data_IF_251691441545
#
_entry.id   IF_251691441545
#
_cell.length_a   1.000
_cell.length_b   1.000
_cell.length_c   1.000
_cell.angle_alpha   90.00
_cell.angle_beta   90.00
_cell.angle_gamma   90.00
#
_symmetry.space_group_name_H-M   'P 1'
#
loop_
_entity.id
_entity.type
_entity.pdbx_description
1 polymer ?
#
# COMPACT_ATOMS: atom_id res chain seq x y z
N UNK A 1 20.69 2.59 -24.10
CA UNK A 1 19.40 2.82 -24.30
C UNK A 1 19.03 1.58 -24.57
N UNK A 2 18.68 0.65 -23.21
CA UNK A 2 18.09 -0.29 -23.61
C UNK A 2 16.23 0.12 -23.24
N UNK A 3 15.34 -1.35 -23.38
CA UNK A 3 13.97 -1.30 -23.97
C UNK A 3 13.03 -0.19 -22.57
N UNK A 4 13.72 -0.45 -21.51
CA UNK A 4 13.64 0.38 -20.43
C UNK A 4 13.88 1.63 -20.74
N UNK A 5 14.63 2.23 -20.96
CA UNK A 5 14.94 3.82 -21.05
C UNK A 5 13.87 4.70 -22.02
N UNK A 6 14.06 3.62 -22.71
CA UNK A 6 12.87 3.85 -24.35
C UNK A 6 11.80 4.15 -23.56
N UNK A 7 11.05 3.52 -22.86
CA UNK A 7 10.22 3.44 -22.57
C UNK A 7 9.74 4.75 -21.36
N UNK A 8 10.95 4.61 -20.17
CA UNK A 8 10.60 5.76 -19.46
C UNK A 8 10.47 7.73 -20.05
N UNK A 9 10.73 7.57 -21.58
CA UNK A 9 10.25 8.76 -21.86
C UNK A 9 8.92 9.21 -22.46
N UNK A 10 7.77 7.99 -22.22
CA UNK A 10 6.18 8.23 -22.72
C UNK A 10 5.65 7.84 -21.53
N UNK A 11 6.48 7.17 -20.43
CA UNK A 11 5.51 6.52 -19.78
C UNK A 11 5.98 6.64 -18.15
N UNK A 12 5.83 7.09 -17.29
CA UNK A 12 6.20 6.64 -15.66
C UNK A 12 6.37 5.96 -15.45
N UNK A 13 7.43 5.17 -14.74
CA UNK A 13 7.41 3.54 -14.77
C UNK A 13 7.32 3.63 -13.85
N UNK A 14 6.81 2.33 -12.64
CA UNK A 14 6.11 1.85 -11.84
C UNK A 14 6.74 0.59 -11.23
N UNK A 15 6.86 0.48 -10.20
CA UNK A 15 7.44 -1.04 -9.86
C UNK A 15 6.56 -1.65 -9.03
N UNK A 16 6.28 -2.70 -9.39
CA UNK A 16 4.90 -3.79 -8.99
C UNK A 16 5.85 -4.63 -8.32
N UNK A 17 6.30 -4.96 -6.98
CA UNK A 17 7.19 -5.17 -5.56
C UNK A 17 6.93 -5.25 -4.57
N UNK A 18 7.18 -6.14 -3.25
CA UNK A 18 7.96 -6.08 -2.06
C UNK A 18 9.06 -6.23 -1.95
N UNK A 19 10.05 -6.65 -2.86
CA UNK A 19 11.58 -6.35 -2.92
C UNK A 19 11.79 -4.98 -3.33
N UNK A 20 12.21 -4.50 -1.87
CA UNK A 20 13.25 -3.51 -2.31
C UNK A 20 14.54 -3.29 -2.87
N UNK A 21 15.30 -4.34 -3.18
CA UNK A 21 16.09 -4.32 -3.85
C UNK A 21 16.29 -4.37 -4.91
N UNK A 22 15.38 -5.14 -5.88
CA UNK A 22 14.57 -5.15 -7.13
C UNK A 22 14.42 -3.57 -7.43
N UNK A 23 13.15 -2.76 -6.39
CA UNK A 23 13.13 -1.47 -6.75
C UNK A 23 14.11 -0.79 -6.68
N UNK A 24 14.91 -0.86 -5.88
CA UNK A 24 16.37 0.32 -5.81
C UNK A 24 17.09 -0.63 -7.17
N UNK A 25 17.27 -1.04 -7.73
CA UNK A 25 17.87 -1.56 -9.09
C UNK A 25 17.66 -0.91 -10.12
N UNK A 26 15.90 -0.69 -10.52
CA UNK A 26 15.21 -0.16 -11.85
C UNK A 26 15.11 1.42 -11.37
N UNK A 27 15.39 1.82 -10.41
CA UNK A 27 15.16 3.15 -9.87
C UNK A 27 13.88 3.69 -10.32
N UNK A 28 12.84 2.87 -10.25
CA UNK A 28 10.92 3.42 -10.61
C UNK A 28 10.38 5.13 -10.17
N UNK A 29 9.86 5.72 -10.33
CA UNK A 29 9.24 6.76 -9.85
C UNK A 29 8.11 6.67 -8.72
N UNK A 30 7.22 5.57 -8.72
CA UNK A 30 6.62 4.87 -7.80
C UNK A 30 6.92 3.77 -7.74
N UNK A 31 6.02 2.82 -6.31
CA UNK A 31 6.04 1.67 -6.29
C UNK A 31 4.60 0.82 -5.62
N UNK A 32 4.42 -0.23 -6.20
CA UNK A 32 3.18 -0.49 -5.91
C UNK A 32 3.38 -2.07 -5.26
N UNK A 33 2.53 -2.14 -4.14
CA UNK A 33 2.39 -3.44 -3.41
C UNK A 33 1.03 -4.05 -3.47
N UNK A 34 1.00 -5.33 -3.03
CA UNK A 34 -0.67 -6.15 -2.51
C UNK A 34 -0.12 -7.14 -1.83
N UNK A 35 -1.04 -7.81 -0.92
CA UNK A 35 -1.03 -8.98 -0.22
C UNK A 35 -0.09 -9.82 -0.95
N UNK A 36 0.29 -10.23 -1.95
CA UNK A 36 0.56 -11.32 -2.04
C UNK A 36 2.20 -10.67 -2.65
N UNK A 37 2.12 -9.32 -2.92
CA UNK A 37 3.75 -9.01 -3.19
C UNK A 37 4.53 -8.78 -1.77
N UNK A 38 3.52 -8.55 -0.83
CA UNK A 38 4.49 -8.59 0.77
C UNK A 38 4.21 -9.78 1.89
N UNK A 39 3.04 -10.77 1.30
CA UNK A 39 3.54 -12.22 1.56
C UNK A 39 4.53 -12.67 0.96
N UNK A 40 4.87 -12.51 -0.27
CA UNK A 40 6.08 -13.21 -1.20
C UNK A 40 7.57 -12.33 -0.43
N UNK A 41 7.07 -11.32 -0.04
CA UNK A 41 8.64 -10.31 0.79
C UNK A 41 8.91 -10.49 1.86
N UNK A 42 7.50 -10.76 2.64
CA UNK A 42 8.14 -11.72 4.00
C UNK A 42 8.47 -12.50 4.32
N UNK A 43 8.82 -13.74 3.49
CA UNK A 43 9.12 -14.91 3.43
C UNK A 43 10.81 -14.62 3.03
N UNK A 44 11.41 -13.69 2.55
CA UNK A 44 12.91 -13.06 2.31
C UNK A 44 13.77 -12.58 3.91
N UNK A 45 14.75 -13.52 4.13
CA UNK A 45 15.41 -13.20 5.09
C UNK A 45 15.98 -12.05 5.56
N UNK A 46 16.44 -10.94 4.60
CA UNK A 46 16.77 -9.49 4.76
C UNK A 46 15.90 -8.82 5.15
N UNK A 47 14.80 -9.33 4.53
CA UNK A 47 13.78 -8.26 5.78
C UNK A 47 12.70 -8.83 6.70
N UNK A 48 13.69 -9.74 7.63
CA UNK A 48 13.37 -9.97 8.69
C UNK A 48 12.92 -9.03 10.20
N UNK A 49 14.03 -7.97 9.98
CA UNK A 49 13.68 -7.15 11.10
C UNK A 49 12.51 -6.22 10.72
N UNK A 50 12.29 -6.12 9.38
CA UNK A 50 11.02 -5.19 9.55
C UNK A 50 9.24 -6.31 9.73
N UNK A 51 9.72 -7.49 10.07
CA UNK A 51 8.85 -8.02 10.76
C UNK A 51 8.96 -8.90 12.07
N UNK A 52 9.95 -8.59 12.52
CA UNK A 52 10.43 -8.52 13.75
C UNK A 52 9.57 -7.20 14.24
N UNK A 53 9.93 -6.10 13.86
CA UNK A 53 9.46 -4.95 14.48
C UNK A 53 7.62 -4.66 14.55
N UNK A 54 7.80 -5.39 13.10
CA UNK A 54 6.19 -5.58 13.11
C UNK A 54 5.43 -6.39 14.19
N UNK A 55 5.97 -7.70 14.37
CA UNK A 55 5.02 -8.41 15.53
C UNK A 55 5.59 -7.65 17.07
N UNK A 56 6.76 -7.17 17.38
CA UNK A 56 6.74 -6.82 18.68
C UNK A 56 5.76 -5.39 18.74
N UNK A 57 5.38 -4.52 17.77
CA UNK A 57 4.31 -3.29 17.78
C UNK A 57 2.78 -4.23 17.66
N UNK A 58 2.69 -4.98 16.98
CA UNK A 58 1.45 -6.12 17.45
C UNK A 58 0.96 -6.57 18.85
N UNK A 59 2.01 -7.03 19.32
CA UNK A 59 2.00 -7.87 20.85
C UNK A 59 1.64 -6.63 21.67
N UNK A 60 2.24 -5.29 21.40
CA UNK A 60 1.95 -3.61 22.45
C UNK A 60 0.80 -3.35 21.70
N UNK A 61 -0.31 -3.65 20.80
CA UNK A 61 -1.10 -2.75 20.41
C UNK A 61 -2.49 -3.53 20.35
N UNK A 62 -2.34 -5.22 20.37
CA UNK A 62 -3.46 -5.92 20.18
C UNK A 62 -3.78 -6.98 21.71
N UNK A 63 -5.16 -7.03 21.77
CA UNK A 63 -5.21 -7.40 22.90
C UNK A 63 -5.42 -8.92 22.77
N UNK A 64 -5.75 -9.55 22.10
CA UNK A 64 -6.25 -11.17 22.01
C UNK A 64 -5.18 -11.59 20.87
N UNK A 65 -4.46 -12.65 20.62
CA UNK A 65 -3.77 -13.40 19.29
C UNK A 65 -4.15 -12.66 18.38
N UNK A 66 -5.55 -12.45 17.96
CA UNK A 66 -6.00 -12.30 16.31
C UNK A 66 -6.15 -10.79 16.39
N UNK A 67 -6.00 -10.14 17.55
CA UNK A 67 -6.01 -8.88 17.18
C UNK A 67 -4.51 -8.17 17.20
N UNK A 68 -3.44 -8.96 17.61
CA UNK A 68 -2.06 -8.79 17.69
C UNK A 68 -1.42 -9.23 16.29
N UNK A 69 -1.57 -10.19 15.84
CA UNK A 69 -1.86 -10.81 14.24
C UNK A 69 -2.06 -9.56 13.25
N UNK A 70 -3.56 -9.02 13.40
CA UNK A 70 -3.98 -7.79 12.49
C UNK A 70 -3.13 -6.63 12.85
N UNK A 71 -2.50 -6.27 13.72
CA UNK A 71 -2.52 -5.53 13.95
C UNK A 71 -0.75 -5.38 13.55
N UNK A 72 0.01 -6.48 13.94
CA UNK A 72 1.29 -6.88 13.26
C UNK A 72 1.41 -6.74 11.80
N UNK A 73 0.64 -7.10 11.18
CA UNK A 73 0.15 -6.99 9.35
C UNK A 73 0.10 -5.72 8.78
N UNK A 74 -1.02 -4.69 9.29
CA UNK A 74 -0.83 -3.86 9.33
C UNK A 74 0.53 -2.80 9.34
N UNK A 75 1.30 -2.68 10.47
CA UNK A 75 2.40 -2.32 10.91
C UNK A 75 3.66 -2.55 10.06
N UNK A 76 3.32 -4.24 8.95
CA UNK A 76 4.27 -5.05 7.78
C UNK A 76 4.29 -4.36 6.55
N UNK A 77 2.74 -4.18 6.50
CA UNK A 77 2.90 -3.34 4.94
C UNK A 77 3.24 -1.72 5.23
N UNK A 78 3.15 -1.07 6.36
CA UNK A 78 3.49 -0.04 6.50
C UNK A 78 5.24 -0.10 6.77
N UNK A 79 5.95 -0.78 7.39
CA UNK A 79 7.48 -0.97 7.34
C UNK A 79 7.57 -1.07 5.73
N UNK A 80 7.38 -2.13 4.97
CA UNK A 80 7.92 -2.48 3.92
C UNK A 80 7.44 -0.96 2.73
N UNK A 81 6.20 -0.26 2.88
CA UNK A 81 6.08 1.01 2.38
C UNK A 81 6.97 1.81 2.73
N UNK A 82 7.03 2.47 4.12
CA UNK A 82 8.45 3.14 4.48
C UNK A 82 9.83 2.84 3.64
N UNK A 83 9.99 1.62 3.69
CA UNK A 83 11.39 1.32 3.41
C UNK A 83 11.25 1.44 1.85
N UNK A 84 10.38 1.26 1.48
CA UNK A 84 10.27 1.72 -0.09
C UNK A 84 10.68 2.77 -0.52
N UNK A 85 9.96 4.29 0.13
CA UNK A 85 9.91 4.94 0.01
C UNK A 85 11.23 5.59 0.24
N UNK A 86 12.40 5.14 1.06
CA UNK A 86 13.80 5.84 0.92
C UNK A 86 14.47 5.37 -0.70
N UNK A 87 13.87 4.99 -1.17
CA UNK A 87 14.45 3.89 -2.54
C UNK A 87 13.49 4.94 -3.84
N UNK A 88 12.97 5.38 -3.88
CA UNK A 88 11.81 6.14 -4.58
C UNK A 88 11.49 7.59 -4.42
N UNK A 89 11.73 8.55 -5.59
CA UNK A 89 10.83 9.97 -5.55
C UNK A 89 9.57 9.66 -4.55
N UNK A 90 8.61 9.17 -5.57
CA UNK A 90 7.69 9.43 -6.12
C UNK A 90 6.79 8.54 -4.53
N UNK A 91 5.59 7.58 -4.79
CA UNK A 91 4.56 7.24 -3.91
C UNK A 91 4.86 5.82 -4.16
N UNK A 92 4.55 5.48 -2.86
CA UNK A 92 3.91 3.96 -2.53
C UNK A 92 2.11 3.01 -2.47
N UNK A 93 2.26 2.73 -2.80
CA UNK A 93 0.94 2.22 -3.04
C UNK A 93 0.91 0.66 -1.99
N UNK A 94 -0.17 0.83 -1.23
CA UNK A 94 -0.51 -0.12 0.28
C UNK A 94 -1.79 -0.31 0.36
N UNK A 95 -2.28 -1.65 -0.16
CA UNK A 95 -3.73 -2.26 0.08
C UNK A 95 -4.00 -2.43 1.16
N UNK A 96 -5.08 -1.99 1.33
CA UNK A 96 -6.63 -2.15 2.50
C UNK A 96 -6.83 -3.61 2.15
N UNK A 97 -7.16 -4.20 3.78
CA UNK A 97 -7.12 -5.62 3.62
C UNK A 97 -8.60 -6.00 3.01
N UNK A 98 -8.32 -6.76 2.04
CA UNK A 98 -9.37 -7.45 0.94
C UNK A 98 -10.67 -7.46 1.43
N UNK A 99 -10.97 -8.45 2.64
CA UNK A 99 -11.87 -8.88 3.20
C UNK A 99 -12.88 -7.82 3.58
N UNK A 100 -12.52 -6.18 3.53
CA UNK A 100 -13.54 -5.04 3.83
C UNK A 100 -13.81 -4.56 2.40
N UNK A 101 -13.40 -5.29 1.71
CA UNK A 101 -14.09 -4.99 -0.03
C UNK A 101 -15.56 -4.53 -0.34
N UNK A 102 -15.84 -5.21 0.36
CA UNK A 102 -17.81 -4.82 0.53
C UNK A 102 -18.24 -4.24 1.86
N UNK A 103 -17.19 -3.53 2.47
CA UNK A 103 -17.73 -2.68 2.89
C UNK A 103 -16.90 -1.46 3.65
N UNK A 104 -17.63 -0.34 3.33
CA UNK A 104 -17.31 0.84 3.11
C UNK A 104 -16.87 1.81 4.33
N UNK A 105 -17.34 1.64 5.73
CA UNK A 105 -17.13 2.37 6.31
C UNK A 105 -15.23 1.41 7.34
N UNK A 106 -15.41 0.22 7.45
CA UNK A 106 -14.47 -0.46 7.51
C UNK A 106 -12.93 -0.39 6.70
N UNK A 107 -13.53 0.09 4.96
CA UNK A 107 -12.53 0.51 4.31
C UNK A 107 -11.81 1.65 4.98
N UNK A 108 -12.65 2.48 4.91
CA UNK A 108 -12.42 4.34 5.42
C UNK A 108 -11.33 3.99 6.49
N UNK A 109 -11.77 3.33 7.34
CA UNK A 109 -11.48 3.59 9.31
C UNK A 109 -9.95 3.04 8.88
N UNK A 110 -9.77 1.33 8.00
CA UNK A 110 -8.37 0.94 7.89
C UNK A 110 -7.50 1.59 7.12
N UNK A 111 -8.17 2.34 6.19
CA UNK A 111 -6.88 3.48 5.12
C UNK A 111 -6.36 4.35 5.69
N UNK A 112 -7.81 5.11 7.13
CA UNK A 112 -7.30 6.28 7.50
C UNK A 112 -5.96 5.51 8.73
N UNK A 113 -6.44 4.36 9.15
CA UNK A 113 -5.48 3.67 10.39
C UNK A 113 -4.22 3.64 9.80
N UNK A 114 -3.61 3.20 8.54
CA UNK A 114 -2.65 2.57 7.88
C UNK A 114 -1.74 4.12 7.45
N UNK A 115 -2.48 5.09 7.27
CA UNK A 115 -2.27 6.53 7.11
C UNK A 115 -1.37 6.94 8.59
N UNK A 116 -2.98 6.67 9.51
CA UNK A 116 -1.73 7.16 10.59
C UNK A 116 -0.08 6.59 10.95
N UNK A 117 -0.26 5.08 10.94
CA UNK A 117 0.81 4.24 11.06
C UNK A 117 2.20 5.10 10.24
N UNK A 118 2.05 5.45 9.03
CA UNK A 118 2.80 5.90 8.00
C UNK A 118 3.21 7.05 8.71
N UNK A 119 2.32 7.79 9.41
CA UNK A 119 3.01 9.45 9.82
C UNK A 119 3.86 9.18 11.41
N UNK A 120 3.50 8.38 12.25
CA UNK A 120 4.61 7.74 13.03
C UNK A 120 6.03 7.37 12.51
N UNK A 121 5.94 7.22 11.51
CA UNK A 121 7.38 7.11 10.97
C UNK A 121 7.98 8.05 10.27
N UNK A 122 6.87 9.34 10.34
CA UNK A 122 7.17 10.66 9.29
C UNK A 122 7.37 10.38 8.21
N UNK A 123 6.58 9.88 7.33
CA UNK A 123 5.94 9.75 6.24
C UNK A 123 4.77 10.55 5.71
N UNK A 124 4.96 11.52 5.32
CA UNK A 124 3.97 12.50 4.36
C UNK A 124 2.93 11.68 3.66
N UNK A 125 1.70 11.89 3.71
CA UNK A 125 0.75 11.18 3.42
C UNK A 125 0.84 11.25 1.83
N UNK A 126 1.34 12.66 1.30
CA UNK A 126 1.13 12.66 -0.27
C UNK A 126 2.52 11.80 -0.49
N UNK A 127 3.31 11.14 0.29
CA UNK A 127 4.09 9.62 -0.70
C UNK A 127 3.36 8.59 -0.54
N UNK A 128 1.78 8.64 -0.16
CA UNK A 128 1.05 7.63 0.04
C UNK A 128 -0.43 7.58 -0.80
N UNK A 129 0.12 5.58 -1.96
CA UNK A 129 -1.78 5.81 -2.01
C UNK A 129 -2.20 4.40 -0.81
N UNK A 130 -3.94 4.89 -0.87
CA UNK A 130 -4.07 3.88 -0.50
C UNK A 130 -4.94 3.12 -1.36
N UNK A 131 -4.73 2.23 -1.53
CA UNK A 131 -5.32 1.22 -2.45
C UNK A 131 -6.48 0.17 -1.97
N UNK A 132 -7.44 0.14 -2.74
CA UNK A 132 -8.53 -0.23 -2.22
C UNK A 132 -9.13 -1.42 -3.66
N UNK A 133 -9.74 -2.09 -3.82
CA UNK A 133 -10.81 -2.84 -4.49
C UNK A 133 -11.64 -2.18 -5.68
N UNK A 134 -11.88 -2.31 -6.55
CA UNK A 134 -12.70 -1.46 -7.45
C UNK A 134 -14.07 -1.81 -7.41
N UNK A 135 -14.50 -2.28 -5.93
CA UNK A 135 -16.14 -2.79 -5.69
C UNK A 135 -16.84 -1.57 -5.68
N UNK A 136 -18.47 -1.49 -5.22
CA UNK A 136 -18.70 -0.20 -5.42
C UNK A 136 -18.66 0.39 -4.17
N UNK A 137 -18.42 -0.29 -2.99
CA UNK A 137 -18.08 0.10 -1.67
C UNK A 137 -16.52 0.82 -1.38
N UNK A 138 -15.39 0.01 -2.29
CA UNK A 138 -14.23 0.82 -2.30
C UNK A 138 -14.20 1.92 -3.35
N UNK A 139 -15.02 2.19 -4.32
CA UNK A 139 -14.77 3.61 -5.17
C UNK A 139 -15.72 4.79 -4.28
N UNK A 140 -16.67 4.15 -3.41
CA UNK A 140 -17.36 5.17 -2.13
C UNK A 140 -16.78 5.53 -1.49
N UNK A 141 -15.65 4.71 -0.73
CA UNK A 141 -14.55 4.90 -0.07
C UNK A 141 -13.46 5.78 0.09
N UNK A 142 -13.08 5.19 -1.38
CA UNK A 142 -11.92 6.11 -2.11
C UNK A 142 -12.81 7.99 -2.09
N UNK A 143 -14.00 7.95 -2.25
CA UNK A 143 -14.45 9.42 -2.77
C UNK A 143 -14.65 9.99 -1.53
N UNK A 144 -14.58 9.61 -0.45
CA UNK A 144 -14.97 10.21 0.94
C UNK A 144 -13.14 10.31 1.47
N UNK A 145 -12.31 9.43 1.13
CA UNK A 145 -10.91 9.56 1.68
C UNK A 145 -10.09 10.55 0.90
N UNK A 146 -10.29 10.80 -0.19
CA UNK A 146 -9.82 11.91 -0.96
C UNK A 146 -10.42 13.19 -0.67
N UNK A 147 -12.06 13.18 -0.41
CA UNK A 147 -11.83 14.71 0.71
C UNK A 147 -11.40 15.18 1.76
N UNK A 148 -10.59 13.48 2.24
CA UNK A 148 -9.99 14.00 3.33
C UNK A 148 -8.59 14.27 3.14
N UNK A 149 -8.25 14.34 1.41
CA UNK A 149 -6.84 14.63 1.15
C UNK A 149 -5.93 13.33 1.33
N UNK A 150 -6.51 11.72 1.52
CA UNK A 150 -6.24 10.46 1.07
C UNK A 150 -6.22 10.43 -0.49
N UNK A 151 -5.16 10.05 -0.75
CA UNK A 151 -5.24 9.84 -2.10
C UNK A 151 -5.06 8.05 -2.49
N UNK A 152 -5.56 7.35 -3.37
CA UNK A 152 -6.16 6.57 -3.26
C UNK A 152 -5.90 5.88 -4.38
N UNK A 153 -5.61 4.26 -4.98
CA UNK A 153 -5.45 3.98 -6.21
C UNK A 153 -6.45 2.42 -6.13
N UNK A 154 -7.57 2.55 -7.22
CA UNK A 154 -8.41 1.86 -7.32
C UNK A 154 -7.87 0.62 -7.92
N UNK A 155 -8.03 -0.15 -7.78
CA UNK A 155 -7.24 -1.99 -8.12
C UNK A 155 -8.32 -2.45 -8.27
N UNK A 156 -8.03 -3.90 -9.00
CA UNK A 156 -8.87 -4.90 -9.47
C UNK A 156 -10.16 -4.14 -10.62
N UNK A 157 -9.82 -3.13 -11.47
CA UNK A 157 -10.41 -2.58 -12.06
C UNK A 157 -10.74 -2.98 -13.65
N UNK A 158 -11.40 -3.80 -14.07
CA UNK A 158 -12.00 -5.07 -15.13
C UNK A 158 -12.97 -4.21 -16.38
N UNK A 159 -14.14 -3.63 -15.79
CA UNK A 159 -15.06 -3.18 -16.36
C UNK A 159 -15.06 -1.74 -16.54
N UNK A 160 -16.19 -1.41 -17.98
CA UNK A 160 -15.98 -0.06 -18.43
C UNK A 160 -16.88 0.91 -16.69
N UNK A 161 -17.97 0.19 -16.68
CA UNK A 161 -18.76 0.27 -15.24
C UNK A 161 -18.15 0.95 -13.94
N UNK A 162 -16.74 0.29 -14.17
CA UNK A 162 -15.56 0.77 -12.93
C UNK A 162 -14.89 1.86 -12.93
N UNK A 163 -14.43 1.95 -14.04
CA UNK A 163 -13.71 3.20 -15.12
C UNK A 163 -14.32 4.16 -14.41
N UNK A 164 -15.43 4.13 -15.03
CA UNK A 164 -16.52 5.59 -15.21
C UNK A 164 -16.81 5.81 -13.88
N UNK A 165 -17.02 5.05 -13.14
CA UNK A 165 -17.54 5.14 -11.49
C UNK A 165 -16.21 5.71 -10.60
N UNK A 166 -14.69 5.41 -11.72
CA UNK A 166 -13.62 5.91 -10.58
C UNK A 166 -13.15 7.03 -10.73
N UNK A 167 -13.73 7.41 -12.42
CA UNK A 167 -13.66 8.82 -12.59
C UNK A 167 -14.29 9.71 -11.69
N UNK A 168 -14.04 10.25 -10.69
CA UNK A 168 -15.36 11.03 -10.57
C UNK A 168 -13.90 12.71 -10.08
#
# INVERSE_FOLDING_TARGET
MNQLDGIKQFTTVVADSGDIESIRHYQPQDATTNPSLLLKAAGLEQYGHLIEDAIAWGKKHGGTQEQQVAAASDKLAVNFGAEILKSIPGRVSTEVDARLSFDKEKSIEKARHLVDLYQQQDVDKSRILIKLAATWEGIRAAGQLEKEGINCNLTLLFSFAQAKRASI
#
